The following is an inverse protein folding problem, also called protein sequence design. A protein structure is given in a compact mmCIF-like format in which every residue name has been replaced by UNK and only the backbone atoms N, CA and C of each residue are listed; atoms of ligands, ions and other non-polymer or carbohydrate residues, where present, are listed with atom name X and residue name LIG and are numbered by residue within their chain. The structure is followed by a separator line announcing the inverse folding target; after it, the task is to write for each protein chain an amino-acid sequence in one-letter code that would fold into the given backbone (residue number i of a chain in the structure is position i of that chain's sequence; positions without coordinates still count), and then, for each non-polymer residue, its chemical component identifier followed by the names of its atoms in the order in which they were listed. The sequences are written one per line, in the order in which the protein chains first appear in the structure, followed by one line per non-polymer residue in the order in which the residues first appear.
data_IF_662960518504
#
_entry.id   IF_662960518504
#
_cell.length_a   1.000
_cell.length_b   1.000
_cell.length_c   1.000
_cell.angle_alpha   90.00
_cell.angle_beta   90.00
_cell.angle_gamma   90.00
#
_symmetry.space_group_name_H-M   'P 1'
#
loop_
_entity.id
_entity.type
_entity.pdbx_description
1 polymer ?
#
# COMPACT_ATOMS: atom_id res chain seq x y z
N UNK A 1 0.58 -15.32 -5.40
CA UNK A 1 0.27 -14.27 -5.51
C UNK A 1 -0.63 -13.25 -6.16
N UNK A 2 -1.33 -13.72 -6.66
CA UNK A 2 -2.80 -13.02 -7.22
C UNK A 2 -3.89 -12.72 -5.88
N UNK A 3 -4.03 -14.07 -5.17
CA UNK A 3 -4.72 -13.73 -4.64
C UNK A 3 -4.57 -12.50 -3.21
N UNK A 4 -3.43 -12.81 -2.83
CA UNK A 4 -2.83 -11.59 -1.84
C UNK A 4 -2.68 -10.49 -2.31
N UNK A 5 -2.90 -10.11 -3.54
CA UNK A 5 -2.73 -8.71 -4.35
C UNK A 5 -4.33 -8.52 -3.94
N UNK A 6 -5.42 -9.25 -4.42
CA UNK A 6 -6.78 -9.11 -4.47
C UNK A 6 -7.31 -8.79 -2.77
N UNK A 7 -6.80 -9.32 -2.13
CA UNK A 7 -7.28 -9.23 -0.18
C UNK A 7 -6.40 -7.72 -0.20
N UNK A 8 -5.17 -7.58 -0.02
CA UNK A 8 -4.51 -6.39 0.37
C UNK A 8 -5.34 -4.86 -0.41
N UNK A 9 -6.01 -5.19 -1.73
CA UNK A 9 -7.04 -4.41 -2.47
C UNK A 9 -8.30 -3.96 -1.67
N UNK A 10 -8.95 -5.14 -1.71
CA UNK A 10 -10.67 -4.99 -1.05
C UNK A 10 -10.24 -4.54 0.59
N UNK A 11 -8.65 -5.06 1.25
CA UNK A 11 -8.89 -4.03 2.49
C UNK A 11 -8.51 -2.79 2.18
N UNK A 12 -7.69 -2.43 1.38
CA UNK A 12 -7.69 -0.80 1.10
C UNK A 12 -8.75 0.20 0.74
N UNK A 13 -9.94 -0.52 0.05
CA UNK A 13 -11.00 -0.16 -0.48
C UNK A 13 -11.24 0.26 0.77
N UNK A 14 -12.04 -1.05 1.56
CA UNK A 14 -12.62 -0.48 2.69
C UNK A 14 -12.34 -0.08 3.49
N UNK A 15 -10.84 0.67 3.93
CA UNK A 15 -10.44 1.31 5.26
C UNK A 15 -10.65 2.88 3.89
N UNK A 16 -10.23 3.10 3.03
CA UNK A 16 -10.14 4.37 2.18
C UNK A 16 -12.13 4.59 2.02
N UNK A 17 -12.84 3.59 2.28
CA UNK A 17 -14.10 4.59 2.10
C UNK A 17 -14.37 4.14 3.50
N UNK A 18 -13.92 4.09 4.57
CA UNK A 18 -14.50 3.92 5.76
C UNK A 18 -13.45 5.76 6.23
N UNK A 19 -12.65 5.94 6.18
CA UNK A 19 -11.63 7.34 6.08
C UNK A 19 -12.67 8.46 5.23
N UNK A 20 -13.42 7.96 4.26
CA UNK A 20 -13.97 9.28 3.65
C UNK A 20 -15.28 9.30 4.16
N UNK A 21 -15.82 8.53 4.68
CA UNK A 21 -17.08 8.41 5.51
C UNK A 21 -16.78 9.16 7.01
N UNK A 22 -16.07 8.81 7.90
CA UNK A 22 -15.75 9.40 9.00
C UNK A 22 -14.76 10.47 9.41
N UNK A 23 -13.86 10.78 7.89
CA UNK A 23 -13.46 11.85 8.26
C UNK A 23 -12.04 11.51 9.22
N UNK A 24 -11.64 10.41 9.28
CA UNK A 24 -10.81 10.32 10.46
C UNK A 24 -9.36 9.43 10.10
N UNK A 25 -8.33 10.44 10.06
CA UNK A 25 -7.55 10.93 9.40
C UNK A 25 -6.37 9.19 9.98
N UNK A 26 -7.15 8.74 10.75
CA UNK A 26 -6.15 7.80 11.84
C UNK A 26 -5.73 6.66 11.05
N UNK A 27 -7.11 6.28 9.77
CA UNK A 27 -7.58 5.21 8.90
C UNK A 27 -7.10 5.56 7.50
N UNK A 28 -6.63 7.14 7.57
CA UNK A 28 -6.03 7.21 6.00
C UNK A 28 -4.57 6.79 6.14
N UNK A 29 -3.66 6.58 7.43
CA UNK A 29 -2.83 6.17 7.68
C UNK A 29 -2.43 4.78 7.42
N UNK A 30 -3.50 3.72 7.81
CA UNK A 30 -3.63 2.36 7.67
C UNK A 30 -3.66 2.29 5.86
N UNK A 31 -4.81 2.67 5.27
CA UNK A 31 -5.25 3.36 4.15
C UNK A 31 -3.78 3.01 3.05
N UNK A 32 -3.21 3.93 3.34
CA UNK A 32 -1.57 3.89 2.81
C UNK A 32 -0.44 2.90 2.95
N UNK A 33 -0.58 2.34 4.10
CA UNK A 33 -0.10 1.53 4.23
C UNK A 33 -0.01 0.00 3.94
N UNK A 34 -1.45 -0.28 3.24
CA UNK A 34 -2.44 -1.51 2.76
C UNK A 34 -2.20 -1.00 1.59
N UNK A 35 -2.02 -0.18 1.04
CA UNK A 35 -1.28 0.00 -0.50
C UNK A 35 0.03 -0.09 -0.76
N UNK A 36 0.96 0.49 -0.15
CA UNK A 36 2.05 0.64 -0.04
C UNK A 36 2.69 -1.06 -0.23
N UNK A 37 1.96 -2.11 0.58
CA UNK A 37 2.08 -3.42 0.73
C UNK A 37 1.47 -4.27 -0.90
N UNK A 38 0.54 -3.89 -1.09
CA UNK A 38 -0.20 -4.41 -2.28
C UNK A 38 0.80 -4.03 -3.91
N UNK A 39 0.87 -2.65 -3.43
CA UNK A 39 2.01 -2.37 -4.99
C UNK A 39 3.55 -2.97 -4.34
N UNK A 40 3.70 -3.46 -2.89
CA UNK A 40 4.97 -4.60 -2.98
C UNK A 40 4.90 -5.79 -3.33
N UNK A 41 3.91 -6.63 -3.42
CA UNK A 41 3.18 -7.48 -3.92
C UNK A 41 3.19 -7.40 -5.53
N UNK A 42 2.86 -6.46 -5.72
CA UNK A 42 2.88 -6.17 -7.31
C UNK A 42 4.13 -6.14 -7.80
N UNK A 43 5.32 -5.17 -7.47
CA UNK A 43 6.51 -5.28 -7.78
C UNK A 43 7.18 -6.72 -7.65
N UNK A 44 7.02 -7.18 -6.49
CA UNK A 44 7.72 -8.96 -6.42
C UNK A 44 6.88 -9.92 -7.48
N UNK A 45 5.89 -9.85 -7.79
CA UNK A 45 5.06 -10.26 -9.42
C UNK A 45 5.49 -10.50 -10.53
N UNK A 46 5.88 -8.32 -10.54
CA UNK A 46 6.17 -8.02 -12.23
C UNK A 46 7.77 -8.58 -11.92
N UNK A 47 8.52 -8.77 -11.09
CA UNK A 47 10.24 -8.89 -11.17
C UNK A 47 9.91 -10.54 -11.62
N UNK A 48 9.32 -11.26 -11.09
CA UNK A 48 9.51 -12.54 -12.04
C UNK A 48 9.36 -12.84 -13.55
N UNK A 49 7.99 -11.84 -13.77
CA UNK A 49 8.06 -11.79 -15.42
C UNK A 49 8.78 -10.72 -16.34
N UNK A 50 10.11 -10.67 -15.72
CA UNK A 50 11.52 -10.15 -16.53
C UNK A 50 11.01 -8.54 -17.13
N UNK A 51 9.75 -7.98 -16.21
CA UNK A 51 9.83 -6.23 -16.80
C UNK A 51 10.68 -5.35 -15.71
N UNK A 52 11.77 -5.77 -15.56
CA UNK A 52 12.56 -5.25 -14.25
C UNK A 52 12.22 -3.86 -14.01
N UNK A 53 12.09 -2.75 -15.39
CA UNK A 53 11.64 -1.21 -15.03
C UNK A 53 10.53 -0.82 -13.66
N UNK A 54 9.48 -1.79 -14.51
CA UNK A 54 8.08 -1.72 -13.88
C UNK A 54 8.09 -2.05 -12.45
N UNK A 55 8.74 -3.29 -11.86
CA UNK A 55 9.01 -3.81 -10.70
C UNK A 55 9.79 -2.57 -9.88
N UNK A 56 10.91 -2.04 -10.21
CA UNK A 56 11.72 -1.09 -9.87
C UNK A 56 11.01 0.12 -9.32
N UNK A 57 9.89 0.57 -9.92
CA UNK A 57 8.85 1.84 -10.14
C UNK A 57 8.40 1.61 -8.99
N UNK A 58 7.62 0.39 -8.78
CA UNK A 58 6.00 -0.36 -7.71
C UNK A 58 6.75 -0.50 -6.80
N UNK A 59 8.36 -0.75 -6.53
CA UNK A 59 9.27 -1.23 -5.00
C UNK A 59 9.08 0.44 -4.57
N UNK A 60 9.91 1.16 -5.38
CA UNK A 60 10.08 2.62 -4.29
C UNK A 60 8.99 3.59 -4.17
N UNK A 61 7.61 3.47 -4.57
CA UNK A 61 6.07 3.68 -4.75
C UNK A 61 5.80 3.03 -3.29
N UNK A 62 5.91 1.37 -3.50
CA UNK A 62 5.48 0.89 -2.22
C UNK A 62 6.61 1.05 -0.67
N UNK A 63 7.87 1.60 -0.72
CA UNK A 63 8.81 1.66 0.04
C UNK A 63 8.34 2.76 0.58
N UNK A 64 7.97 4.27 -0.19
CA UNK A 64 7.12 5.90 -0.24
C UNK A 64 5.96 5.53 1.08
N UNK A 65 5.42 4.61 0.46
CA UNK A 65 3.80 4.48 1.01
C UNK A 65 3.88 3.42 2.72
N UNK A 66 4.55 2.69 2.33
CA UNK A 66 5.06 2.10 3.97
C UNK A 66 5.64 3.03 4.97
N UNK A 67 7.21 3.68 4.48
CA UNK A 67 7.78 4.73 5.52
C UNK A 67 7.08 6.06 5.74
N UNK A 68 6.55 6.24 5.15
CA UNK A 68 5.56 7.42 5.04
C UNK A 68 4.14 6.76 6.45
N UNK A 69 3.69 6.12 5.89
CA UNK A 69 2.76 5.72 6.77
C UNK A 69 3.50 5.46 8.41
N UNK A 70 4.39 4.45 8.44
CA UNK A 70 5.14 4.38 9.61
C UNK A 70 5.59 5.58 10.18
N UNK A 71 6.17 6.72 9.48
CA UNK A 71 6.86 8.10 9.88
C UNK A 71 5.06 8.71 10.61
N UNK A 72 4.21 8.94 10.25
CA UNK A 72 3.15 8.99 10.52
C UNK A 72 2.27 8.29 11.54
N UNK A 73 2.51 6.98 11.85
CA UNK A 73 1.99 6.48 12.67
C UNK A 73 2.80 6.55 14.40
N UNK A 74 4.44 6.98 14.21
CA UNK A 74 5.14 6.66 14.97
C UNK A 74 5.04 8.33 15.65
N UNK A 75 4.64 9.67 14.41
CA UNK A 75 5.34 10.52 14.88
C UNK A 75 4.27 11.65 15.37
N UNK A 76 3.18 10.91 14.15
CA UNK A 76 1.73 11.93 14.80
C UNK A 76 0.82 11.73 15.30
N UNK A 77 1.32 11.06 16.33
CA UNK A 77 0.05 10.13 17.44
C UNK A 77 0.51 10.70 18.67
#
# INVERSE_FOLDING_TARGET
MKTLRIVFGIMTALFALYTMLTDNHTFLTLTYFFLGMMFLMMALTVQREKEKSFSYILFSVAGFNIFGSLYVFIFDR
#
